data_IF_486059853848
#
_entry.id   IF_486059853848
#
_cell.length_a   1.000
_cell.length_b   1.000
_cell.length_c   1.000
_cell.angle_alpha   90.00
_cell.angle_beta   90.00
_cell.angle_gamma   90.00
#
_symmetry.space_group_name_H-M   'P 1'
#
loop_
_entity.id
_entity.type
_entity.pdbx_description
1 polymer ?
#
# COMPACT_ATOMS: atom_id res chain seq x y z
N UNK A 1 -31.27 11.87 7.54
CA UNK A 1 -30.42 12.60 7.89
C UNK A 1 -29.71 11.16 8.92
N UNK A 2 -28.66 10.89 8.53
CA UNK A 2 -27.85 10.05 8.37
C UNK A 2 -26.66 10.32 9.81
N UNK A 3 -26.93 9.50 11.23
CA UNK A 3 -26.49 10.50 12.33
C UNK A 3 -24.82 8.87 12.22
N UNK A 4 -23.83 10.08 11.83
CA UNK A 4 -22.28 9.41 11.83
C UNK A 4 -21.94 8.79 13.26
N UNK A 5 -21.74 8.10 13.64
CA UNK A 5 -21.15 7.37 14.66
C UNK A 5 -20.01 8.22 15.16
N UNK A 6 -20.10 9.24 16.51
CA UNK A 6 -18.97 9.84 16.63
C UNK A 6 -18.14 9.11 16.83
N UNK A 7 -16.70 8.84 15.89
CA UNK A 7 -16.01 8.05 16.20
C UNK A 7 -14.76 8.46 16.96
N UNK A 8 -14.91 8.56 18.00
CA UNK A 8 -14.07 8.69 19.37
C UNK A 8 -12.71 9.54 18.60
N UNK A 9 -12.93 10.87 18.21
CA UNK A 9 -11.76 11.57 18.40
C UNK A 9 -10.98 12.04 19.36
N UNK A 10 -11.78 11.83 20.42
CA UNK A 10 -11.38 12.89 21.63
C UNK A 10 -10.19 12.17 22.94
N UNK A 11 -9.80 11.22 22.42
CA UNK A 11 -8.56 10.37 23.17
C UNK A 11 -7.49 10.64 22.13
N UNK A 12 -7.24 12.08 21.10
CA UNK A 12 -5.90 12.17 20.41
C UNK A 12 -5.46 13.21 20.89
N UNK A 13 -6.24 13.90 22.09
CA UNK A 13 -5.01 15.09 22.47
C UNK A 13 -3.90 15.22 22.95
N UNK A 14 -3.22 13.93 23.33
CA UNK A 14 -1.82 13.88 23.80
C UNK A 14 -0.96 13.21 22.38
N UNK A 15 -1.82 13.20 21.47
CA UNK A 15 -0.51 12.30 20.56
C UNK A 15 0.11 13.23 19.78
N UNK A 16 1.57 13.80 19.53
CA UNK A 16 2.38 14.67 18.57
C UNK A 16 1.52 14.29 17.57
N UNK A 17 1.10 15.48 16.55
CA UNK A 17 0.83 15.84 15.22
C UNK A 17 2.35 16.08 14.51
N UNK A 18 2.15 15.23 13.04
CA UNK A 18 2.97 15.36 12.08
C UNK A 18 2.27 15.84 10.92
N UNK A 19 2.36 17.62 10.30
CA UNK A 19 0.95 18.17 9.50
C UNK A 19 2.43 17.23 8.34
N UNK A 20 1.72 16.91 7.14
CA UNK A 20 1.92 17.26 5.93
C UNK A 20 1.50 18.26 4.71
N UNK A 21 2.41 18.87 4.64
CA UNK A 21 1.82 19.84 3.12
C UNK A 21 1.97 19.10 1.67
N UNK A 22 0.79 20.10 0.80
CA UNK A 22 0.71 19.60 -0.41
C UNK A 22 2.18 19.37 -1.29
N UNK A 23 3.06 20.46 -0.74
CA UNK A 23 4.34 20.89 -1.29
C UNK A 23 5.50 19.67 -1.02
N UNK A 24 5.29 19.38 0.64
CA UNK A 24 5.89 17.93 1.23
C UNK A 24 5.75 16.70 0.44
N UNK A 25 3.99 16.85 0.11
CA UNK A 25 3.84 15.21 -0.71
C UNK A 25 4.43 15.33 -2.10
N UNK A 26 4.48 16.14 -2.71
CA UNK A 26 5.32 16.27 -4.30
C UNK A 26 6.17 16.14 -3.81
N UNK A 27 7.31 16.48 -3.20
CA UNK A 27 8.26 15.80 -2.83
C UNK A 27 8.77 14.61 -2.24
N UNK A 28 7.82 13.86 -1.16
CA UNK A 28 8.18 12.28 -0.91
C UNK A 28 7.47 11.58 -2.17
N UNK A 29 6.65 12.01 -3.01
CA UNK A 29 6.59 11.12 -4.25
C UNK A 29 7.41 11.44 -5.46
N UNK A 30 8.05 12.36 -5.76
CA UNK A 30 9.54 12.86 -6.06
C UNK A 30 10.15 11.57 -5.63
N UNK A 31 10.83 11.71 -4.57
CA UNK A 31 11.75 11.01 -3.75
C UNK A 31 11.49 9.40 -4.21
N UNK A 32 10.33 9.14 -3.75
CA UNK A 32 9.90 7.47 -4.05
C UNK A 32 10.11 7.37 -5.64
N UNK A 33 9.85 7.92 -6.39
CA UNK A 33 10.34 7.29 -8.13
C UNK A 33 11.32 7.66 -8.09
N UNK A 34 12.31 8.41 -7.65
CA UNK A 34 13.48 8.42 -7.61
C UNK A 34 14.18 6.92 -7.31
N UNK A 35 13.55 6.61 -6.07
CA UNK A 35 14.23 4.98 -5.47
C UNK A 35 13.66 4.59 -5.85
N UNK A 36 12.57 3.62 -6.20
CA UNK A 36 11.96 3.24 -7.43
C UNK A 36 12.71 3.12 -8.18
N UNK A 37 12.75 4.16 -9.62
CA UNK A 37 13.86 3.91 -10.64
C UNK A 37 15.31 3.48 -10.42
N UNK A 38 16.05 4.52 -9.09
CA UNK A 38 17.05 3.72 -8.89
C UNK A 38 17.53 2.19 -8.54
N UNK A 39 16.44 1.77 -8.00
CA UNK A 39 16.54 -0.10 -8.32
C UNK A 39 16.19 -0.68 -8.86
N UNK A 40 16.06 0.27 -10.32
CA UNK A 40 15.84 -0.80 -11.06
C UNK A 40 14.42 -1.71 -11.56
N UNK A 41 13.38 -1.03 -10.71
CA UNK A 41 12.19 -1.86 -10.36
C UNK A 41 11.61 -1.10 -11.85
N UNK A 42 11.15 -1.69 -12.42
CA UNK A 42 10.09 -0.97 -13.74
C UNK A 42 8.83 -1.82 -13.49
N UNK A 43 7.37 -0.97 -12.98
CA UNK A 43 6.07 -1.49 -12.33
C UNK A 43 5.44 -1.61 -13.68
N UNK A 44 4.97 -3.03 -14.00
CA UNK A 44 3.85 -3.06 -15.09
C UNK A 44 2.98 -1.78 -14.65
N UNK A 45 2.41 -2.09 -13.61
CA UNK A 45 0.83 -1.23 -12.65
C UNK A 45 1.05 -1.09 -11.34
N UNK A 46 0.66 0.52 -11.46
CA UNK A 46 0.25 0.50 -9.48
C UNK A 46 -0.93 0.45 -9.06
N UNK A 47 -0.90 -0.47 -7.72
CA UNK A 47 -2.35 -0.22 -7.08
C UNK A 47 -2.15 0.68 -5.85
N UNK A 48 -2.83 1.92 -6.10
CA UNK A 48 -2.88 2.29 -5.05
C UNK A 48 -4.04 1.70 -4.02
N UNK A 49 -3.96 1.66 -2.69
CA UNK A 49 -5.15 1.24 -2.03
C UNK A 49 -6.01 2.33 -0.94
N UNK A 50 -6.95 2.05 -1.32
CA UNK A 50 -8.07 3.10 -1.06
C UNK A 50 -8.38 3.04 0.32
N UNK A 51 -8.68 4.49 1.29
CA UNK A 51 -8.43 5.65 0.18
C UNK A 51 -6.95 6.79 0.34
N UNK A 52 -6.37 6.23 1.51
CA UNK A 52 -4.89 7.00 1.69
C UNK A 52 -3.65 6.94 0.60
N UNK A 53 -3.35 5.83 0.34
CA UNK A 53 -2.72 5.87 -1.14
C UNK A 53 -3.22 6.02 -2.34
N UNK A 54 -4.68 6.33 -2.74
CA UNK A 54 -4.90 6.67 -4.17
C UNK A 54 -4.06 8.33 -4.41
N UNK A 55 -3.96 9.06 -3.36
CA UNK A 55 -3.13 10.40 -3.98
C UNK A 55 -1.77 10.07 -4.39
N UNK A 56 -0.93 9.16 -3.09
CA UNK A 56 0.32 9.69 -3.96
C UNK A 56 0.52 8.23 -5.10
N UNK A 57 -0.98 7.31 -5.31
CA UNK A 57 -0.57 6.57 -6.20
C UNK A 57 -0.99 7.03 -7.44
N UNK A 58 -1.81 8.05 -7.93
CA UNK A 58 -1.76 8.81 -8.86
C UNK A 58 -0.84 9.98 -9.51
N UNK A 59 0.39 10.45 -7.99
CA UNK A 59 1.11 11.23 -8.86
C UNK A 59 2.21 10.47 -9.08
N UNK A 60 2.77 9.16 -8.07
CA UNK A 60 3.58 8.34 -8.81
C UNK A 60 3.33 7.68 -10.10
N UNK A 61 2.33 7.19 -10.75
CA UNK A 61 1.23 7.13 -12.13
C UNK A 61 1.86 8.06 -13.39
N UNK A 62 1.64 9.20 -12.71
CA UNK A 62 2.24 9.94 -13.75
C UNK A 62 3.37 10.18 -13.64
N UNK A 63 4.48 10.32 -13.00
CA UNK A 63 5.82 10.50 -13.02
C UNK A 63 6.20 9.17 -13.63
N UNK A 64 6.31 7.97 -13.05
CA UNK A 64 6.34 7.01 -14.24
C UNK A 64 6.14 6.51 -15.13
N UNK A 65 5.00 7.24 -15.16
CA UNK A 65 4.11 6.90 -16.62
C UNK A 65 3.87 5.18 -16.99
N UNK A 66 2.92 4.89 -15.49
CA UNK A 66 2.72 3.55 -15.82
C UNK A 66 0.80 3.58 -15.53
N UNK A 67 -0.06 2.76 -15.72
CA UNK A 67 -1.08 2.61 -15.10
C UNK A 67 -1.08 2.08 -14.13
N UNK A 68 -2.82 3.14 -13.12
CA UNK A 68 -2.93 2.72 -11.84
C UNK A 68 -3.94 2.05 -11.77
N UNK A 69 -4.55 1.13 -10.91
CA UNK A 69 -5.72 0.52 -10.12
C UNK A 69 -5.77 0.63 -8.96
N UNK A 70 -6.64 0.67 -8.03
CA UNK A 70 -7.30 0.90 -6.83
C UNK A 70 -7.92 -0.62 -5.94
N UNK A 71 -7.51 -0.84 -4.67
CA UNK A 71 -7.69 -1.55 -4.21
C UNK A 71 -8.37 -1.25 -2.96
N UNK A 72 -9.39 -1.63 -2.49
CA UNK A 72 -10.08 -1.55 -1.60
C UNK A 72 -9.33 -2.40 -0.05
N UNK A 73 -8.73 -1.87 0.75
CA UNK A 73 -8.59 -2.50 2.04
C UNK A 73 -8.84 -1.91 3.37
N UNK A 74 -9.89 -2.03 3.80
CA UNK A 74 -10.18 -1.29 5.16
C UNK A 74 -10.29 -2.69 6.16
N UNK A 75 -9.60 -2.28 7.05
CA UNK A 75 -9.32 -3.09 8.24
C UNK A 75 -9.46 -2.27 9.81
N UNK A 76 -10.16 -1.33 9.80
CA UNK A 76 -10.65 -0.35 10.75
C UNK A 76 -11.96 -0.96 11.40
N UNK A 77 -12.03 -1.20 12.56
CA UNK A 77 -12.84 -2.07 13.47
C UNK A 77 -13.60 -2.92 12.98
N UNK A 78 -12.44 -4.08 12.41
CA UNK A 78 -12.49 -5.38 12.49
C UNK A 78 -13.51 -5.52 10.82
N UNK A 79 -14.17 -4.93 10.06
CA UNK A 79 -14.60 -4.97 8.70
C UNK A 79 -13.57 -5.35 7.63
N UNK A 80 -13.25 -6.77 8.17
CA UNK A 80 -12.37 -7.06 6.69
C UNK A 80 -13.31 -7.74 6.01
N UNK A 81 -15.34 -7.46 6.13
CA UNK A 81 -16.03 -7.62 5.33
C UNK A 81 -16.27 -6.51 3.91
N UNK A 82 -15.06 -5.30 4.31
CA UNK A 82 -15.52 -4.22 3.58
C UNK A 82 -14.24 -4.14 2.77
N UNK A 83 -13.22 -5.20 2.74
CA UNK A 83 -11.71 -5.07 1.80
C UNK A 83 -12.26 -6.02 -0.04
N UNK A 84 -11.54 -5.24 -0.65
CA UNK A 84 -12.25 -5.72 -2.64
C UNK A 84 -10.91 -7.19 -2.22
N UNK A 85 -12.11 -8.13 -2.76
CA UNK A 85 -11.70 -9.66 -3.23
C UNK A 85 -11.16 -9.60 -4.17
N UNK A 86 -9.93 -9.68 -4.78
CA UNK A 86 -9.14 -9.45 -6.17
C UNK A 86 -8.86 -10.63 -6.50
N UNK A 87 -8.99 -11.09 -7.50
CA UNK A 87 -8.58 -12.44 -8.53
C UNK A 87 -7.26 -12.11 -9.37
N UNK A 88 -7.76 -10.73 -10.17
CA UNK A 88 -6.85 -10.85 -11.32
C UNK A 88 -5.72 -10.39 -10.98
N UNK A 89 -5.21 -9.46 -9.87
CA UNK A 89 -4.24 -8.92 -9.73
C UNK A 89 -3.28 -10.46 -8.68
N UNK A 90 -4.06 -10.64 -8.03
CA UNK A 90 -2.87 -12.23 -7.75
C UNK A 90 -2.74 -13.15 -9.08
N UNK A 91 -3.40 -13.41 -10.10
CA UNK A 91 -3.17 -14.02 -10.99
C UNK A 91 -1.90 -13.62 -12.22
N UNK A 92 -1.86 -12.03 -11.81
CA UNK A 92 -0.99 -11.24 -12.37
C UNK A 92 0.11 -11.37 -11.75
N UNK A 93 0.41 -11.27 -10.38
CA UNK A 93 1.34 -11.22 -9.84
C UNK A 93 2.26 -12.58 -9.89
N UNK A 94 1.77 -13.66 -10.01
CA UNK A 94 2.49 -15.16 -10.20
C UNK A 94 2.66 -15.50 -11.75
N UNK A 95 2.05 -15.14 -12.10
CA UNK A 95 1.86 -15.20 -13.60
C UNK A 95 0.72 -16.00 -14.30
N UNK A 96 -0.30 -16.39 -13.75
CA UNK A 96 -1.23 -17.16 -13.64
C UNK A 96 -2.08 -16.90 -14.97
N UNK A 97 -1.79 -17.33 -16.42
CA UNK A 97 -2.59 -17.44 -17.54
C UNK A 97 -3.90 -17.71 -17.47
N UNK A 98 -4.70 -17.43 -18.58
CA UNK A 98 -5.91 -17.58 -18.98
C UNK A 98 -5.87 -18.82 -19.42
N UNK A 99 -5.21 -19.76 -19.47
CA UNK A 99 -5.30 -21.32 -19.78
C UNK A 99 -5.23 -22.06 -18.61
N UNK A 100 -5.21 -21.35 -17.20
CA UNK A 100 -5.31 -21.91 -16.08
C UNK A 100 -3.86 -22.85 -15.48
N UNK A 101 -2.89 -22.11 -16.48
CA UNK A 101 -1.34 -22.45 -16.07
C UNK A 101 -0.04 -21.50 -15.64
N UNK A 102 0.81 -22.10 -15.26
CA UNK A 102 1.75 -20.81 -15.04
C UNK A 102 2.47 -20.21 -15.87
N UNK A 103 2.16 -19.75 -16.94
CA UNK A 103 2.97 -19.77 -18.71
C UNK A 103 2.78 -18.54 -19.26
N UNK A 104 2.24 -17.62 -18.15
CA UNK A 104 2.90 -15.78 -18.22
C UNK A 104 3.87 -15.31 -17.65
N UNK A 105 4.59 -15.00 -17.93
CA UNK A 105 5.53 -13.83 -16.97
C UNK A 105 4.88 -13.15 -15.96
N UNK A 106 4.88 -13.16 -14.55
CA UNK A 106 4.49 -12.62 -13.59
C UNK A 106 4.75 -10.85 -13.77
N UNK A 107 3.83 -10.00 -13.31
CA UNK A 107 3.86 -8.60 -13.75
C UNK A 107 4.38 -8.31 -12.28
N UNK A 108 4.84 -7.09 -12.58
CA UNK A 108 5.81 -6.31 -11.40
C UNK A 108 4.63 -5.09 -11.44
N UNK A 109 4.49 -5.44 -10.04
CA UNK A 109 3.16 -4.39 -9.52
C UNK A 109 3.31 -3.57 -8.44
N UNK A 110 3.77 -2.42 -8.56
CA UNK A 110 3.75 -1.65 -7.04
C UNK A 110 2.55 -1.58 -6.38
N UNK A 111 2.50 -1.59 -5.03
CA UNK A 111 1.35 -1.18 -4.43
C UNK A 111 2.27 -0.13 -3.58
N UNK A 112 0.60 1.05 -3.11
CA UNK A 112 0.89 2.36 -2.71
C UNK A 112 0.15 2.53 -1.54
N UNK A 113 0.89 2.88 -0.01
CA UNK A 113 -0.19 3.48 0.47
C UNK A 113 0.40 4.80 0.76
N UNK A 114 -0.72 5.28 1.88
CA UNK A 114 0.15 6.39 2.76
C UNK A 114 1.02 5.76 3.91
N UNK A 115 0.82 5.15 4.38
CA UNK A 115 1.44 4.84 5.62
C UNK A 115 1.40 3.16 5.72
N UNK A 116 2.44 2.48 5.83
CA UNK A 116 2.82 1.70 6.79
C UNK A 116 3.41 1.69 8.61
N UNK A 117 2.26 1.94 9.13
CA UNK A 117 2.00 2.09 10.36
C UNK A 117 2.05 0.79 11.07
N UNK A 118 1.17 -0.66 11.51
CA UNK A 118 1.19 -1.91 11.95
C UNK A 118 1.30 -2.80 11.06
N UNK A 119 1.42 -2.41 9.90
CA UNK A 119 1.93 -3.55 8.55
C UNK A 119 0.53 -4.26 8.24
N UNK A 120 -0.83 -4.29 9.18
CA UNK A 120 -1.57 -5.02 8.99
C UNK A 120 -2.78 -5.00 7.15
N UNK A 121 -2.37 -3.54 6.63
CA UNK A 121 -3.34 -3.88 5.23
C UNK A 121 -2.07 -4.70 4.51
N UNK A 122 -0.30 -4.49 5.01
CA UNK A 122 0.02 -5.62 3.69
C UNK A 122 0.25 -6.61 4.47
N UNK A 123 -0.09 -7.34 5.85
CA UNK A 123 -0.86 -8.47 6.35
C UNK A 123 -1.77 -9.33 5.72
N UNK A 124 -2.95 -8.52 5.33
CA UNK A 124 -3.54 -8.95 4.75
C UNK A 124 -3.50 -9.35 3.33
N UNK A 125 -3.37 -8.08 2.93
CA UNK A 125 -2.58 -8.16 1.28
C UNK A 125 -1.85 -9.83 1.06
N UNK A 126 -1.05 -9.91 1.43
CA UNK A 126 -0.34 -11.30 1.64
C UNK A 126 -0.97 -12.40 2.13
N UNK A 127 -2.15 -12.53 2.81
CA UNK A 127 -2.92 -13.57 2.96
C UNK A 127 -4.05 -13.79 1.85
N UNK A 128 -4.54 -12.18 1.72
CA UNK A 128 -5.31 -12.67 0.22
C UNK A 128 -5.50 -13.29 -0.90
N UNK A 129 -4.49 -12.75 -1.27
CA UNK A 129 -3.93 -12.84 -3.14
C UNK A 129 -3.72 -14.11 -2.69
N UNK A 130 -2.89 -15.09 -2.11
CA UNK A 130 -2.93 -16.61 -2.12
C UNK A 130 -4.05 -17.28 -1.99
N UNK A 131 -5.02 -16.72 -1.91
CA UNK A 131 -6.03 -17.49 -0.79
C UNK A 131 -6.74 -17.12 -2.47
N UNK A 132 -6.44 -16.56 -3.20
CA UNK A 132 -7.70 -16.18 -4.32
C UNK A 132 -7.47 -16.77 -5.62
N UNK A 133 -5.95 -16.97 -5.55
CA UNK A 133 -5.09 -17.68 -6.52
C UNK A 133 -4.11 -18.55 -6.34
N UNK A 134 -4.22 -20.12 -6.63
CA UNK A 134 -3.46 -21.14 -6.27
C UNK A 134 -3.03 -21.13 -4.84
N UNK A 135 -3.70 -21.40 -3.94
CA UNK A 135 -3.94 -21.55 -2.37
C UNK A 135 -2.46 -22.66 -2.41
N UNK A 136 -1.76 -21.94 -1.10
CA UNK A 136 -0.86 -22.17 -0.78
C UNK A 136 0.12 -23.13 -1.73
N UNK A 137 0.33 -22.38 -2.86
CA UNK A 137 0.89 -22.60 -4.00
C UNK A 137 3.09 -22.18 -3.68
N UNK A 138 3.83 -22.23 -3.90
CA UNK A 138 5.13 -22.32 -3.62
C UNK A 138 5.68 -21.08 -4.11
N UNK A 139 4.91 -20.68 -5.02
CA UNK A 139 5.41 -19.29 -6.07
C UNK A 139 4.89 -18.01 -5.00
N UNK A 140 4.18 -18.36 -4.16
CA UNK A 140 3.67 -17.20 -3.37
C UNK A 140 5.13 -16.58 -2.24
N UNK A 141 5.92 -17.73 -2.01
CA UNK A 141 7.19 -17.62 -1.34
C UNK A 141 8.01 -16.64 -2.09
N UNK A 142 8.03 -16.10 -3.14
CA UNK A 142 8.78 -15.40 -3.94
C UNK A 142 8.46 -14.18 -5.04
N UNK A 143 7.09 -14.21 -4.32
CA UNK A 143 6.59 -12.90 -5.28
C UNK A 143 6.87 -11.62 -4.32
N UNK A 144 6.75 -11.20 -2.84
CA UNK A 144 6.81 -10.82 -2.27
C UNK A 144 8.16 -9.85 -2.20
N UNK A 145 8.60 -8.26 -2.72
CA UNK A 145 9.68 -7.93 -2.20
C UNK A 145 10.73 -8.22 -3.76
N UNK A 146 9.86 -8.87 -4.80
CA UNK A 146 10.22 -9.07 -6.00
C UNK A 146 9.66 -8.21 -7.21
N UNK A 147 8.97 -9.13 -7.27
CA UNK A 147 7.86 -8.75 -8.47
C UNK A 147 6.44 -7.85 -7.82
N UNK A 148 6.61 -8.05 -6.53
CA UNK A 148 5.03 -7.51 -6.07
C UNK A 148 6.03 -6.41 -4.62
N UNK A 149 6.15 -5.04 -5.20
CA UNK A 149 6.86 -4.45 -4.19
C UNK A 149 5.70 -3.47 -3.48
N UNK A 150 5.90 -2.91 -2.23
CA UNK A 150 5.32 -2.18 -1.68
C UNK A 150 5.92 -0.68 -1.08
N UNK A 151 5.19 0.74 -1.61
CA UNK A 151 5.68 1.77 -1.33
C UNK A 151 4.82 2.94 -0.66
N UNK A 152 5.18 3.34 0.95
CA UNK A 152 4.53 4.54 1.38
C UNK A 152 5.18 5.64 1.40
N UNK A 153 4.30 6.77 1.68
CA UNK A 153 5.05 7.98 2.32
C UNK A 153 5.58 8.16 3.60
N UNK A 154 5.32 7.23 4.55
CA UNK A 154 5.50 7.21 5.86
C UNK A 154 5.99 5.45 6.08
N UNK A 155 6.91 5.11 6.52
CA UNK A 155 7.54 3.86 6.94
C UNK A 155 7.20 3.57 8.75
N UNK A 156 6.57 3.26 9.59
CA UNK A 156 6.90 3.14 10.70
C UNK A 156 7.90 1.73 10.95
N UNK A 157 9.05 1.93 11.64
CA UNK A 157 10.46 0.70 11.86
C UNK A 157 9.82 -0.75 12.56
N UNK A 158 8.83 0.26 13.55
CA UNK A 158 8.01 -0.69 14.39
C UNK A 158 6.86 -1.36 13.80
N UNK A 159 6.72 -1.72 12.65
CA UNK A 159 5.52 -1.88 11.90
C UNK A 159 5.84 -3.94 11.81
N UNK A 160 4.78 -4.66 11.53
CA UNK A 160 5.02 -5.84 11.89
C UNK A 160 5.44 -6.40 10.28
N UNK A 161 5.08 -5.50 9.16
CA UNK A 161 5.42 -5.26 7.60
C UNK A 161 6.53 -4.52 7.37
N UNK A 162 7.02 -4.76 6.18
CA UNK A 162 8.37 -4.30 5.74
C UNK A 162 7.72 -3.21 3.99
N UNK A 163 8.03 -2.39 4.07
CA UNK A 163 8.13 -2.10 2.33
C UNK A 163 9.30 -1.30 1.84
N UNK A 164 9.61 -1.64 0.52
CA UNK A 164 10.29 -1.67 -0.68
C UNK A 164 11.03 -0.34 -0.69
N UNK A 165 9.96 0.80 -0.41
CA UNK A 165 10.37 1.73 -0.66
C UNK A 165 9.49 3.22 0.15
N UNK A 166 10.20 3.79 1.18
CA UNK A 166 9.40 4.69 1.69
C UNK A 166 10.18 6.04 1.42
N UNK A 167 9.54 7.19 1.54
CA UNK A 167 9.68 8.89 1.21
C UNK A 167 9.78 9.25 3.36
N UNK A 168 9.72 8.51 4.13
CA UNK A 168 9.54 9.53 5.46
C UNK A 168 9.73 7.97 6.30
N UNK A 169 10.77 8.03 7.64
CA UNK A 169 10.79 6.88 8.58
C UNK A 169 10.34 7.20 9.74
N UNK A 170 9.61 6.75 10.19
CA UNK A 170 9.73 7.28 11.94
C UNK A 170 9.36 5.96 12.54
N UNK A 171 9.20 6.15 13.97
CA UNK A 171 9.68 4.80 14.82
C UNK A 171 8.29 5.18 15.96
N UNK A 172 6.85 5.02 15.62
CA UNK A 172 5.98 4.84 16.93
C UNK A 172 6.24 4.15 18.14
N UNK A 173 7.44 3.10 18.17
CA UNK A 173 7.36 2.57 19.47
C UNK A 173 8.61 3.79 20.56
N UNK A 174 8.88 4.98 19.79
CA UNK A 174 9.92 5.62 20.81
C UNK A 174 9.18 6.92 20.87
N UNK A 175 7.85 7.20 20.02
CA UNK A 175 7.20 8.15 20.09
C UNK A 175 5.91 8.22 19.30
N UNK A 176 4.78 8.35 19.73
CA UNK A 176 3.77 8.08 19.20
C UNK A 176 3.19 9.60 18.68
N UNK A 177 3.35 9.37 17.20
CA UNK A 177 3.29 10.32 15.88
C UNK A 177 1.75 10.29 15.28
N UNK A 178 1.05 10.93 15.50
CA UNK A 178 -0.20 10.63 14.34
C UNK A 178 0.47 11.89 12.74
N UNK A 179 0.17 11.06 11.90
CA UNK A 179 0.51 11.90 10.60
C UNK A 179 -0.66 12.75 9.97
N UNK A 180 -0.64 13.67 9.73
CA UNK A 180 -1.85 14.53 8.93
C UNK A 180 -1.47 15.07 7.73
N UNK A 181 -2.57 14.45 6.99
CA UNK A 181 -2.15 13.86 5.26
C UNK A 181 -2.93 15.39 5.05
N UNK A 182 -2.85 16.34 3.96
CA UNK A 182 -3.29 16.89 3.24
C UNK A 182 -4.87 16.84 2.59
N UNK A 183 -5.08 15.52 2.33
CA UNK A 183 -6.46 15.04 2.06
C UNK A 183 -7.30 15.35 3.29
N UNK A 184 -6.73 14.90 4.47
CA UNK A 184 -7.94 14.20 5.26
C UNK A 184 -8.21 15.59 5.90
N UNK A 185 -9.29 16.01 5.99
CA UNK A 185 -9.84 17.08 6.14
C UNK A 185 -11.39 16.87 6.47
#
# INVERSE_FOLDING_TARGET
MIEIPDLDYHNREYVDHLPISWDELDQDCNKLAEQITASGFVPDYIVGITRGGLTPAVILSQILKVPMYTLKVSLRDGAEEDCDHNCWMPEDAIGYGKMGCLEDTPANILIVDDINDSGTTIAWIKQDWPGACLPNHAYWNEVWHKNVKFATLVDNTSSNEQVDYAARVIDKSKKDIWIDFPWER
#
